data_IF_181008704415
#
_entry.id   IF_181008704415
#
_cell.length_a   1.000
_cell.length_b   1.000
_cell.length_c   1.000
_cell.angle_alpha   90.00
_cell.angle_beta   90.00
_cell.angle_gamma   90.00
#
_symmetry.space_group_name_H-M   'P 1'
#
loop_
_entity.id
_entity.type
_entity.pdbx_description
1 polymer ?
#
# COMPACT_ATOMS: atom_id res chain seq x y z
N UNK A 1 -20.86 19.67 54.46
CA UNK A 1 -20.72 20.31 53.24
C UNK A 1 -19.50 20.36 52.36
N UNK A 2 -19.33 19.92 51.08
CA UNK A 2 -18.97 20.12 49.98
C UNK A 2 -17.72 19.04 49.76
N UNK A 3 -17.68 17.56 49.25
CA UNK A 3 -17.69 16.81 47.77
C UNK A 3 -16.36 17.20 47.10
N UNK A 4 -15.99 15.69 46.62
CA UNK A 4 -15.20 15.50 45.23
C UNK A 4 -14.21 14.20 45.82
N UNK A 5 -14.53 13.28 45.75
CA UNK A 5 -15.30 12.10 44.25
C UNK A 5 -13.75 12.52 43.27
N UNK A 6 -12.96 11.33 43.63
CA UNK A 6 -11.81 10.96 42.08
C UNK A 6 -12.13 9.06 42.71
N UNK A 7 -13.39 8.67 41.94
CA UNK A 7 -13.39 7.36 41.75
C UNK A 7 -11.54 6.70 40.94
N UNK A 8 -11.31 6.01 41.11
CA UNK A 8 -10.22 5.06 40.67
C UNK A 8 -11.19 3.88 39.49
N UNK A 9 -11.54 4.15 38.01
CA UNK A 9 -11.82 2.80 38.25
C UNK A 9 -10.96 1.99 37.70
N UNK A 10 -10.59 0.67 38.05
CA UNK A 10 -9.97 -0.40 37.55
C UNK A 10 -10.21 -0.92 36.43
N UNK A 11 -8.82 -0.90 35.76
CA UNK A 11 -9.08 -1.62 34.81
C UNK A 11 -9.35 -3.37 34.90
N UNK A 12 -10.52 -3.52 34.13
CA UNK A 12 -10.32 -5.42 34.65
C UNK A 12 -9.77 -6.06 33.39
N UNK A 13 -8.48 -6.77 34.32
CA UNK A 13 -8.24 -7.56 33.33
C UNK A 13 -8.99 -9.15 33.57
N UNK A 14 -9.36 -9.95 32.86
CA UNK A 14 -9.96 -10.91 32.58
C UNK A 14 -9.14 -12.06 31.79
N UNK A 15 -8.46 -12.83 32.13
CA UNK A 15 -7.06 -13.89 31.85
C UNK A 15 -8.28 -14.96 31.29
N UNK A 16 -7.33 -15.15 29.98
CA UNK A 16 -7.38 -16.96 29.81
C UNK A 16 -8.11 -17.36 29.48
N UNK A 17 -8.03 -17.77 28.05
CA UNK A 17 -7.95 -19.19 27.24
C UNK A 17 -6.99 -19.43 26.36
N UNK A 18 -6.21 -20.76 26.96
CA UNK A 18 -4.58 -20.98 26.49
C UNK A 18 -5.53 -22.13 25.21
N UNK A 19 -5.10 -21.31 24.02
CA UNK A 19 -5.08 -22.72 22.84
C UNK A 19 -4.30 -22.54 21.96
N UNK A 20 -3.36 -23.45 21.18
CA UNK A 20 -1.80 -24.21 20.90
C UNK A 20 -1.50 -22.92 20.09
N UNK A 21 -0.78 -22.53 19.79
CA UNK A 21 0.00 -21.69 18.65
C UNK A 21 -0.29 -22.28 17.13
N UNK A 22 -1.49 -22.16 16.59
CA UNK A 22 -1.71 -22.32 15.25
C UNK A 22 -0.91 -21.80 14.22
N UNK A 23 0.09 -22.42 13.60
CA UNK A 23 0.82 -21.49 12.03
C UNK A 23 -0.57 -20.75 11.90
N UNK A 24 0.48 -19.85 11.57
CA UNK A 24 -0.74 -18.75 10.73
C UNK A 24 -0.97 -18.93 9.40
N UNK A 25 -2.33 -18.94 9.42
CA UNK A 25 -3.24 -19.48 8.09
C UNK A 25 -2.51 -18.42 7.37
N UNK A 26 -1.27 -19.17 6.21
CA UNK A 26 -0.94 -19.18 5.27
C UNK A 26 -2.51 -18.79 4.30
N UNK A 27 -2.75 -17.56 4.22
CA UNK A 27 -3.41 -17.13 3.29
C UNK A 27 -2.87 -18.26 1.61
N UNK A 28 -4.03 -19.00 1.63
CA UNK A 28 -3.43 -20.09 0.06
C UNK A 28 -3.89 -18.70 -0.74
N UNK A 29 -2.90 -18.21 -1.23
CA UNK A 29 -3.01 -17.27 -2.36
C UNK A 29 -3.77 -17.92 -3.48
N UNK A 30 -4.62 -17.81 -4.71
CA UNK A 30 -5.21 -18.23 -5.57
C UNK A 30 -4.46 -18.67 -6.80
N UNK A 31 -3.09 -18.62 -6.30
CA UNK A 31 -2.39 -19.03 -7.37
C UNK A 31 -2.06 -20.60 -7.21
N UNK A 32 -1.75 -21.16 -8.57
CA UNK A 32 -0.76 -22.27 -8.72
C UNK A 32 -0.12 -22.41 -8.70
N UNK A 33 0.95 -21.48 -9.00
CA UNK A 33 2.24 -21.03 -9.25
C UNK A 33 2.89 -19.88 -8.08
N UNK A 34 4.32 -20.05 -7.67
CA UNK A 34 4.44 -19.31 -6.72
C UNK A 34 6.54 -19.03 -7.08
N UNK A 35 7.17 -17.97 -7.11
CA UNK A 35 8.05 -17.66 -7.17
C UNK A 35 8.51 -17.29 -6.04
N UNK A 36 9.65 -17.20 -5.24
CA UNK A 36 9.78 -15.96 -4.04
C UNK A 36 11.57 -15.76 -4.65
N UNK A 37 11.57 -14.50 -4.81
CA UNK A 37 12.74 -14.03 -4.32
C UNK A 37 13.38 -13.27 -3.45
N UNK A 38 13.96 -14.03 -2.70
CA UNK A 38 14.03 -13.89 -1.51
C UNK A 38 15.34 -12.27 -1.23
N UNK A 39 15.02 -11.76 -0.15
CA UNK A 39 15.54 -10.39 0.05
C UNK A 39 17.57 -10.58 -0.36
N UNK A 40 18.24 -11.88 0.13
CA UNK A 40 19.20 -12.06 0.40
C UNK A 40 20.25 -12.12 -0.95
N UNK A 41 19.14 -12.39 -2.13
CA UNK A 41 19.52 -12.22 -3.43
C UNK A 41 18.92 -11.42 -4.34
N UNK A 42 18.53 -10.45 -3.55
CA UNK A 42 18.03 -9.04 -4.68
C UNK A 42 19.29 -8.15 -4.07
N UNK A 43 19.02 -6.97 -4.89
CA UNK A 43 19.89 -6.10 -5.07
C UNK A 43 20.21 -5.12 -3.62
N UNK A 44 21.42 -4.49 -3.20
CA UNK A 44 20.64 -3.81 -2.01
C UNK A 44 20.66 -2.56 -2.72
N UNK A 45 19.96 -1.42 -2.17
CA UNK A 45 19.81 0.16 -2.66
C UNK A 45 21.00 0.63 -2.04
N UNK A 46 22.10 1.22 -3.26
CA UNK A 46 23.46 1.69 -3.10
C UNK A 46 22.60 2.92 -2.77
N UNK A 47 23.43 3.19 -1.53
CA UNK A 47 23.04 4.26 -0.79
C UNK A 47 24.42 5.11 0.08
N UNK A 48 25.53 5.02 -0.61
CA UNK A 48 27.22 5.20 0.23
C UNK A 48 27.23 6.71 1.06
N UNK A 49 26.20 7.33 0.18
CA UNK A 49 26.07 9.14 0.80
C UNK A 49 25.06 8.77 2.69
N UNK A 50 24.31 8.11 2.09
CA UNK A 50 23.66 8.44 3.36
C UNK A 50 24.18 7.47 4.47
N UNK A 51 24.79 6.23 4.31
CA UNK A 51 25.22 5.20 4.95
C UNK A 51 26.58 6.27 6.12
N UNK A 52 26.97 6.90 4.72
CA UNK A 52 28.11 8.26 5.44
C UNK A 52 27.65 8.76 6.27
N UNK A 53 26.49 9.78 6.41
CA UNK A 53 25.80 10.85 6.87
C UNK A 53 25.18 9.75 8.11
N UNK A 54 24.87 8.72 7.96
CA UNK A 54 24.28 7.83 9.73
C UNK A 54 25.48 7.35 10.43
N UNK A 55 26.79 7.34 9.77
CA UNK A 55 28.24 7.58 11.03
C UNK A 55 28.52 8.67 11.23
N UNK A 56 28.28 9.71 10.33
CA UNK A 56 28.38 11.05 10.75
C UNK A 56 27.61 11.27 12.04
N UNK A 57 26.06 10.95 11.70
CA UNK A 57 25.03 11.31 12.93
C UNK A 57 25.52 10.74 14.40
N UNK A 58 25.45 9.38 14.19
CA UNK A 58 26.28 8.74 15.64
C UNK A 58 27.51 9.14 16.18
N UNK A 59 28.59 9.90 15.16
CA UNK A 59 29.66 9.93 15.57
C UNK A 59 29.67 11.23 16.19
N UNK A 60 28.81 12.12 16.04
CA UNK A 60 28.46 13.55 16.54
C UNK A 60 27.63 13.73 17.18
N UNK A 61 26.75 12.79 17.74
CA UNK A 61 25.95 12.42 18.61
C UNK A 61 24.18 13.40 18.17
N UNK A 62 24.08 13.85 16.90
CA UNK A 62 23.27 14.54 16.47
C UNK A 62 21.73 13.49 15.41
N UNK A 63 20.63 14.34 15.25
CA UNK A 63 19.71 13.04 14.68
C UNK A 63 20.30 13.05 13.13
N UNK A 64 19.97 12.02 12.73
CA UNK A 64 19.98 11.70 11.38
C UNK A 64 19.54 12.82 10.31
N UNK A 65 18.40 13.03 10.53
CA UNK A 65 17.71 13.96 10.08
C UNK A 65 17.96 15.92 9.76
N UNK A 66 18.46 15.96 10.56
CA UNK A 66 19.21 17.10 10.75
C UNK A 66 20.90 16.90 9.99
N UNK A 67 21.37 16.29 10.20
CA UNK A 67 22.95 15.62 9.45
C UNK A 67 22.52 15.34 7.82
N UNK A 68 21.26 14.98 7.72
CA UNK A 68 20.69 15.24 6.89
C UNK A 68 20.35 16.25 5.96
N UNK A 69 19.44 17.25 6.23
CA UNK A 69 19.49 18.62 5.91
C UNK A 69 20.53 19.57 5.79
N UNK A 70 21.69 19.64 6.60
CA UNK A 70 22.93 20.41 6.96
C UNK A 70 23.82 19.88 5.70
N UNK A 71 24.02 18.82 4.88
CA UNK A 71 24.04 17.92 3.73
C UNK A 71 23.85 19.01 2.45
N UNK A 72 22.46 18.85 2.42
CA UNK A 72 21.66 18.92 1.58
C UNK A 72 21.82 20.51 1.14
N UNK A 73 21.71 21.51 2.60
CA UNK A 73 21.96 22.40 2.55
C UNK A 73 23.48 23.43 1.72
N UNK A 74 24.31 22.28 1.90
CA UNK A 74 25.66 22.51 1.77
C UNK A 74 25.59 22.43 0.10
N UNK A 75 25.23 21.21 -0.16
CA UNK A 75 24.99 20.64 -1.73
C UNK A 75 23.96 21.58 -2.48
N UNK A 76 23.50 22.27 -2.10
CA UNK A 76 22.98 23.41 -2.87
C UNK A 76 23.62 24.93 -3.37
N UNK A 77 24.38 24.75 -2.12
CA UNK A 77 24.95 26.05 -1.96
C UNK A 77 25.77 25.94 -3.21
N UNK A 78 26.28 25.07 -3.16
CA UNK A 78 27.76 24.41 -4.16
C UNK A 78 27.20 24.61 -5.55
N UNK A 79 25.62 24.24 -5.89
CA UNK A 79 24.81 23.95 -6.86
C UNK A 79 24.81 25.20 -8.07
N UNK A 80 25.35 25.34 -9.19
CA UNK A 80 24.50 26.66 -9.77
C UNK A 80 23.66 26.03 -11.41
N UNK A 81 22.51 26.49 -11.37
CA UNK A 81 22.58 28.34 -11.17
C UNK A 81 21.83 28.30 -9.57
N UNK A 82 22.01 29.33 -8.76
CA UNK A 82 21.54 29.32 -7.38
C UNK A 82 19.91 29.92 -8.15
N UNK A 83 18.88 29.25 -7.20
CA UNK A 83 17.38 29.28 -7.61
C UNK A 83 16.34 30.88 -7.00
N UNK A 84 17.96 31.62 -7.04
CA UNK A 84 17.60 33.32 -6.62
C UNK A 84 17.18 34.16 -7.31
N UNK A 85 17.00 33.87 -8.62
CA UNK A 85 16.77 34.53 -9.26
C UNK A 85 15.63 34.74 -9.99
N UNK A 86 14.23 34.24 -9.14
CA UNK A 86 12.94 34.06 -9.36
C UNK A 86 12.21 35.22 -8.57
N UNK A 87 11.39 35.75 -8.56
CA UNK A 87 10.91 36.91 -7.53
C UNK A 87 9.74 35.79 -7.56
N UNK A 88 9.95 35.97 -5.57
CA UNK A 88 9.38 35.20 -4.95
C UNK A 88 9.85 33.93 -4.13
N UNK A 89 11.29 33.62 -4.62
CA UNK A 89 11.64 32.67 -3.76
C UNK A 89 12.16 32.92 -2.50
N UNK A 90 11.43 32.58 -1.49
CA UNK A 90 12.14 32.44 -0.08
C UNK A 90 13.20 31.20 0.16
N UNK A 91 13.79 31.15 0.49
CA UNK A 91 14.58 30.74 0.80
C UNK A 91 14.67 29.54 2.75
N UNK A 92 13.98 29.94 3.08
CA UNK A 92 13.31 29.75 4.54
C UNK A 92 12.09 28.95 3.92
N UNK A 93 11.64 28.94 3.09
CA UNK A 93 10.58 27.68 3.03
C UNK A 93 10.40 26.62 1.84
N UNK A 94 11.71 26.80 1.17
CA UNK A 94 11.57 26.27 -0.12
C UNK A 94 13.00 25.18 0.05
N UNK A 95 12.10 24.11 -0.31
CA UNK A 95 13.32 22.55 0.07
C UNK A 95 14.73 22.74 -1.18
N UNK A 96 15.42 22.52 -0.67
CA UNK A 96 16.61 22.63 -2.10
C UNK A 96 16.46 21.43 -2.69
N UNK A 97 16.95 21.65 -4.26
CA UNK A 97 16.52 21.08 -5.09
C UNK A 97 17.86 19.71 -5.59
N UNK A 98 17.63 19.49 -4.43
CA UNK A 98 19.29 18.30 -4.67
C UNK A 98 18.96 16.52 -4.36
N UNK A 99 19.48 15.67 -5.58
CA UNK A 99 19.23 14.29 -4.95
C UNK A 99 20.44 13.96 -4.26
N UNK A 100 19.92 12.85 -3.56
CA UNK A 100 20.66 12.26 -2.27
C UNK A 100 20.81 10.76 -2.42
N UNK A 101 21.96 10.22 -2.93
CA UNK A 101 21.75 8.82 -3.74
C UNK A 101 20.40 8.33 -4.48
N UNK A 102 20.34 8.84 -5.62
CA UNK A 102 19.18 9.29 -6.05
C UNK A 102 17.91 8.92 -5.21
N UNK A 103 17.60 9.55 -4.27
CA UNK A 103 16.45 10.21 -3.66
C UNK A 103 16.33 11.38 -3.49
N UNK A 104 15.48 12.14 -4.44
CA UNK A 104 15.02 13.62 -3.89
C UNK A 104 15.31 13.98 -2.73
N UNK A 105 15.62 15.40 -2.39
CA UNK A 105 15.23 15.70 -0.83
C UNK A 105 14.18 16.17 -0.10
N UNK A 106 13.40 16.39 -1.66
CA UNK A 106 11.96 17.00 -0.82
C UNK A 106 11.13 15.25 -0.35
N UNK A 107 11.27 13.75 -0.84
CA UNK A 107 11.53 12.84 -0.54
C UNK A 107 11.66 12.28 0.46
N UNK A 108 13.01 12.78 1.18
CA UNK A 108 13.73 12.56 2.32
C UNK A 108 12.89 12.84 2.95
N UNK A 109 12.71 14.64 3.37
CA UNK A 109 11.56 15.44 4.03
C UNK A 109 10.39 14.44 4.30
N UNK A 110 9.73 14.09 3.47
CA UNK A 110 8.53 13.07 3.87
C UNK A 110 8.55 12.34 4.50
N UNK A 111 9.88 11.86 4.39
CA UNK A 111 10.08 10.03 4.87
C UNK A 111 10.47 10.81 6.37
N UNK A 112 10.36 11.73 6.77
CA UNK A 112 10.90 12.59 8.20
C UNK A 112 9.65 12.70 8.86
N UNK A 113 8.69 13.16 8.27
CA UNK A 113 7.12 13.22 8.32
C UNK A 113 6.33 11.65 8.37
N UNK A 114 6.88 10.70 7.69
CA UNK A 114 6.50 9.47 7.81
C UNK A 114 7.02 8.58 9.18
N UNK A 115 7.61 9.04 9.30
CA UNK A 115 8.60 8.43 10.68
C UNK A 115 8.32 9.05 11.71
N UNK A 116 7.81 10.06 11.83
CA UNK A 116 6.97 10.99 13.04
C UNK A 116 5.84 10.14 13.15
N UNK A 117 4.81 9.84 11.89
CA UNK A 117 3.09 9.12 11.69
C UNK A 117 3.32 7.87 12.36
N UNK A 118 4.57 7.05 11.97
CA UNK A 118 4.40 5.51 11.92
C UNK A 118 5.26 5.68 13.31
N UNK A 119 6.01 6.70 14.16
CA UNK A 119 6.55 6.34 15.51
C UNK A 119 7.92 5.64 14.94
N UNK A 120 8.29 5.47 14.09
CA UNK A 120 9.98 4.11 13.18
C UNK A 120 10.83 5.51 13.59
N UNK A 121 12.00 5.32 13.50
CA UNK A 121 13.41 5.73 13.29
C UNK A 121 13.10 6.67 11.47
N UNK A 122 13.98 7.72 11.74
CA UNK A 122 14.22 8.61 10.39
C UNK A 122 15.01 7.08 9.40
N UNK A 123 16.18 6.76 10.21
CA UNK A 123 16.73 5.65 9.63
C UNK A 123 16.03 4.60 9.00
N UNK A 124 15.12 4.19 9.91
CA UNK A 124 13.73 3.38 9.28
C UNK A 124 12.92 3.17 8.46
N UNK A 125 12.60 4.64 8.19
CA UNK A 125 11.93 4.95 7.33
C UNK A 125 12.43 5.35 6.02
N UNK A 126 14.31 5.45 5.63
CA UNK A 126 14.63 5.55 4.79
C UNK A 126 14.60 4.46 4.26
N UNK A 127 14.85 3.27 5.27
CA UNK A 127 15.28 2.06 4.63
C UNK A 127 13.90 1.18 3.90
N UNK A 128 12.76 1.19 4.82
CA UNK A 128 11.70 0.74 3.93
C UNK A 128 11.20 1.18 3.00
N UNK A 129 11.54 2.88 2.83
CA UNK A 129 10.67 3.50 2.04
C UNK A 129 11.30 4.92 1.05
N UNK A 130 12.73 5.07 1.20
CA UNK A 130 13.99 5.79 0.20
C UNK A 130 14.28 4.68 -0.98
N UNK A 131 13.48 3.64 -1.40
CA UNK A 131 13.41 3.38 -2.85
C UNK A 131 11.98 3.12 -3.40
N UNK A 132 11.18 3.60 -3.02
CA UNK A 132 10.00 3.83 -3.50
C UNK A 132 9.24 4.59 -4.63
N UNK A 133 10.29 5.71 -4.94
CA UNK A 133 9.91 5.88 -6.53
C UNK A 133 10.89 5.14 -7.82
N UNK A 134 11.68 4.44 -7.45
CA UNK A 134 12.35 3.62 -8.30
C UNK A 134 11.82 2.18 -8.25
N UNK A 135 11.37 1.50 -7.16
CA UNK A 135 10.37 0.82 -7.31
C UNK A 135 9.19 1.20 -8.02
N UNK A 136 8.41 1.82 -8.36
CA UNK A 136 7.19 2.30 -8.97
C UNK A 136 7.60 2.55 -10.43
N UNK A 137 8.61 2.90 -11.00
CA UNK A 137 9.10 2.52 -12.24
C UNK A 137 9.43 1.59 -12.57
N UNK A 138 9.93 0.22 -11.90
CA UNK A 138 9.98 -1.15 -12.12
C UNK A 138 8.21 -1.79 -12.02
N UNK A 139 7.16 -1.16 -10.97
CA UNK A 139 5.81 -1.47 -10.99
C UNK A 139 5.39 -0.92 -12.37
N UNK A 140 5.23 0.37 -12.61
CA UNK A 140 4.64 0.68 -13.98
C UNK A 140 5.14 0.09 -15.56
N UNK A 141 6.63 -0.51 -15.24
CA UNK A 141 6.88 -1.62 -16.34
C UNK A 141 6.31 -2.68 -16.61
N UNK A 142 5.97 -3.39 -15.17
CA UNK A 142 5.35 -4.54 -15.40
C UNK A 142 4.19 -4.41 -15.24
N UNK A 143 3.22 -3.37 -14.94
CA UNK A 143 1.86 -3.12 -15.57
C UNK A 143 1.98 -3.03 -17.23
N UNK A 144 2.77 -2.40 -17.30
CA UNK A 144 2.65 -1.90 -19.03
C UNK A 144 3.15 -2.86 -19.85
N UNK A 145 3.99 -4.55 -19.46
CA UNK A 145 4.28 -5.13 -20.48
C UNK A 145 3.21 -6.54 -20.20
N UNK A 146 2.47 -5.84 -19.06
CA UNK A 146 1.73 -7.72 -19.29
C UNK A 146 0.58 -7.38 -18.20
N UNK A 147 -0.49 -5.70 -19.47
CA UNK A 147 -1.47 -5.46 -19.22
C UNK A 147 -2.60 -6.18 -18.71
N UNK A 148 -2.86 -7.39 -19.64
CA UNK A 148 -3.60 -8.50 -19.24
C UNK A 148 -3.46 -9.51 -18.89
N UNK A 149 -2.10 -9.63 -18.38
CA UNK A 149 -1.81 -10.77 -17.61
C UNK A 149 -1.66 -10.73 -16.06
N UNK A 150 -1.73 -9.59 -15.33
CA UNK A 150 -1.16 -9.05 -14.35
C UNK A 150 -2.47 -8.81 -13.27
N UNK A 151 -2.66 -9.62 -12.61
CA UNK A 151 -3.97 -9.59 -12.03
C UNK A 151 -3.64 -8.64 -10.41
N UNK A 152 -2.67 -8.39 -9.80
CA UNK A 152 -2.15 -6.93 -8.99
C UNK A 152 -0.99 -7.21 -8.35
N UNK A 153 -0.55 -6.13 -7.85
CA UNK A 153 0.68 -5.51 -7.57
C UNK A 153 0.08 -4.98 -5.80
N UNK A 154 0.69 -5.40 -4.52
CA UNK A 154 1.20 -4.79 -3.18
C UNK A 154 2.19 -4.83 -2.85
N UNK A 155 2.77 -3.86 -2.11
CA UNK A 155 3.42 -4.11 -0.68
C UNK A 155 2.77 -4.35 0.47
N UNK A 156 3.78 -5.65 0.67
CA UNK A 156 3.85 -6.53 2.06
C UNK A 156 4.48 -6.29 2.99
N UNK A 157 4.39 -6.62 4.14
CA UNK A 157 5.03 -6.98 4.86
C UNK A 157 5.61 -5.31 5.57
N UNK A 158 5.27 -4.49 5.89
CA UNK A 158 5.31 -2.95 5.72
C UNK A 158 6.12 -2.44 4.73
N UNK A 159 5.81 -2.88 3.19
CA UNK A 159 6.51 -2.30 2.50
C UNK A 159 8.25 -2.91 2.32
N UNK A 160 8.28 -3.92 2.80
CA UNK A 160 9.44 -4.90 3.10
C UNK A 160 9.58 -5.76 1.58
N UNK A 161 8.20 -5.90 1.22
CA UNK A 161 8.25 -6.73 0.57
C UNK A 161 7.08 -6.01 -1.07
N UNK A 162 7.63 -7.14 -2.11
CA UNK A 162 6.53 -6.78 -3.01
C UNK A 162 5.90 -7.88 -3.69
N UNK A 163 4.04 -7.93 -3.61
CA UNK A 163 3.70 -9.43 -4.06
C UNK A 163 3.16 -9.26 -5.45
N UNK A 164 3.30 -9.98 -6.57
CA UNK A 164 2.63 -9.38 -7.72
C UNK A 164 2.06 -10.98 -8.33
N UNK A 165 0.18 -10.55 -9.08
CA UNK A 165 0.73 -11.92 -9.19
C UNK A 165 0.04 -11.65 -10.93
N UNK A 166 -0.33 -12.78 -11.07
CA UNK A 166 -0.52 -12.99 -13.17
C UNK A 166 -1.90 -13.61 -13.32
N UNK A 167 -2.60 -13.89 -13.90
CA UNK A 167 -3.94 -14.54 -14.09
C UNK A 167 -3.59 -16.08 -15.01
N UNK A 168 -2.70 -16.31 -15.79
CA UNK A 168 -1.65 -17.40 -16.28
C UNK A 168 -0.28 -17.58 -15.33
N UNK A 169 0.62 -18.51 -16.26
CA UNK A 169 2.22 -18.71 -15.76
C UNK A 169 2.68 -17.51 -15.53
N UNK A 170 3.80 -17.37 -14.73
CA UNK A 170 4.53 -16.45 -14.47
C UNK A 170 5.49 -15.88 -15.48
N UNK A 171 5.38 -14.68 -16.32
CA UNK A 171 6.33 -14.58 -17.41
C UNK A 171 7.89 -14.21 -16.96
N UNK A 172 8.36 -14.91 -17.65
CA UNK A 172 10.09 -15.13 -17.40
C UNK A 172 10.40 -14.19 -17.53
N UNK A 173 9.77 -12.56 -18.45
CA UNK A 173 10.54 -11.26 -18.14
C UNK A 173 10.28 -10.66 -16.84
N UNK A 174 8.68 -10.96 -16.07
CA UNK A 174 8.73 -10.45 -15.07
C UNK A 174 8.88 -10.71 -13.80
N UNK A 175 9.90 -12.03 -13.88
CA UNK A 175 11.22 -11.95 -13.23
C UNK A 175 12.09 -11.25 -13.14
N UNK A 176 12.25 -11.38 -14.14
CA UNK A 176 14.16 -10.29 -14.73
C UNK A 176 13.65 -8.82 -14.21
N UNK A 177 12.59 -8.64 -14.45
CA UNK A 177 12.22 -7.11 -13.91
C UNK A 177 12.22 -7.16 -12.02
N UNK A 178 11.67 -8.54 -11.54
CA UNK A 178 11.21 -8.71 -9.97
C UNK A 178 12.71 -8.78 -9.76
N UNK A 179 13.59 -9.38 -10.11
CA UNK A 179 15.16 -9.09 -9.75
C UNK A 179 15.98 -7.78 -9.57
N UNK A 180 15.28 -6.99 -10.39
CA UNK A 180 16.03 -5.49 -10.21
C UNK A 180 15.29 -4.59 -9.01
N UNK A 181 14.32 -5.18 -8.09
CA UNK A 181 13.89 -4.58 -7.13
C UNK A 181 15.08 -4.89 -5.31
N UNK A 182 15.21 -3.77 -4.85
CA UNK A 182 16.12 -4.15 -3.72
C UNK A 182 15.04 -4.36 -2.79
N UNK A 183 14.17 -5.25 -2.68
CA UNK A 183 13.44 -5.85 -1.63
C UNK A 183 13.12 -7.10 -1.94
N UNK A 184 12.40 -8.70 -0.85
CA UNK A 184 11.64 -9.19 -1.66
C UNK A 184 10.42 -9.04 -2.52
N UNK A 185 10.19 -10.23 -3.58
CA UNK A 185 9.69 -10.18 -4.59
C UNK A 185 8.94 -11.59 -4.24
N UNK A 186 7.58 -11.35 -3.93
CA UNK A 186 6.66 -12.87 -4.30
C UNK A 186 6.12 -12.62 -5.97
N UNK A 187 6.62 -13.87 -6.85
CA UNK A 187 5.42 -13.40 -8.44
C UNK A 187 4.50 -14.91 -7.82
N UNK A 188 3.15 -14.44 -8.08
CA UNK A 188 2.19 -15.85 -7.99
C UNK A 188 1.77 -15.65 -9.67
N UNK A 189 1.68 -17.12 -9.87
CA UNK A 189 0.97 -17.43 -11.23
C UNK A 189 0.00 -18.26 -11.21
N UNK A 190 -1.23 -18.53 -11.92
CA UNK A 190 -2.30 -18.89 -12.13
C UNK A 190 -3.75 -18.45 -11.31
N UNK A 191 -3.65 -17.37 -11.27
CA UNK A 191 -4.73 -16.84 -10.61
C UNK A 191 -6.43 -16.76 -11.34
N UNK A 192 -5.88 -16.90 -12.68
CA UNK A 192 -7.39 -16.86 -13.76
C UNK A 192 -7.60 -15.96 -13.88
N UNK A 193 -7.78 -14.79 -12.94
CA UNK A 193 -8.00 -13.29 -13.39
C UNK A 193 -6.94 -12.44 -13.73
N UNK A 194 -7.24 -11.14 -14.17
CA UNK A 194 -6.39 -10.12 -14.45
C UNK A 194 -6.96 -8.94 -13.73
N UNK A 195 -6.45 -7.81 -13.44
CA UNK A 195 -6.87 -6.67 -12.62
C UNK A 195 -7.49 -6.14 -13.71
N UNK A 196 -7.25 -6.26 -15.10
CA UNK A 196 -8.35 -5.04 -15.98
C UNK A 196 -9.38 -6.18 -15.98
N UNK A 197 -9.47 -7.66 -15.84
CA UNK A 197 -11.00 -8.35 -15.81
C UNK A 197 -12.01 -7.93 -14.74
N UNK A 198 -10.95 -7.82 -13.39
CA UNK A 198 -11.43 -7.57 -11.88
C UNK A 198 -12.01 -6.01 -11.69
N UNK A 199 -11.50 -5.55 -12.50
CA UNK A 199 -12.09 -4.24 -12.71
C UNK A 199 -13.25 -4.42 -13.55
N UNK A 200 -13.37 -4.66 -14.77
CA UNK A 200 -14.67 -4.54 -15.40
C UNK A 200 -15.77 -5.30 -14.86
N UNK A 201 -15.26 -6.32 -13.68
CA UNK A 201 -16.46 -7.38 -12.73
C UNK A 201 -17.12 -6.05 -12.07
N UNK A 202 -16.09 -5.39 -11.13
CA UNK A 202 -16.81 -4.63 -10.49
C UNK A 202 -17.79 -3.16 -11.04
N UNK A 203 -17.34 -2.90 -12.37
CA UNK A 203 -17.98 -1.62 -13.18
C UNK A 203 -19.07 -2.54 -13.15
N UNK A 204 -19.72 -3.54 -13.74
CA UNK A 204 -20.65 -4.37 -14.07
C UNK A 204 -21.82 -4.81 -13.01
N UNK A 205 -21.43 -4.69 -12.06
CA UNK A 205 -21.73 -4.93 -10.57
C UNK A 205 -22.12 -3.76 -10.18
N UNK A 206 -21.36 -3.03 -10.14
CA UNK A 206 -21.55 -1.37 -9.92
C UNK A 206 -22.91 -0.90 -10.58
N UNK A 207 -22.78 -1.24 -12.01
CA UNK A 207 -23.87 -0.59 -12.97
C UNK A 207 -25.47 -1.86 -12.93
N UNK A 208 -25.27 -2.58 -12.46
CA UNK A 208 -26.01 -3.07 -12.19
C UNK A 208 -26.71 -2.82 -10.91
N UNK A 209 -26.41 -2.99 -10.12
CA UNK A 209 -27.14 -2.40 -8.59
C UNK A 209 -27.11 -0.91 -8.10
N UNK A 210 -26.98 -0.19 -8.95
CA UNK A 210 -26.94 1.53 -9.22
C UNK A 210 -28.18 1.38 -9.96
N UNK A 211 -28.94 -0.03 -10.60
CA UNK A 211 -30.22 0.26 -11.15
C UNK A 211 -31.25 -0.20 -10.52
N UNK A 212 -30.88 -0.80 -9.00
CA UNK A 212 -31.97 -1.52 -8.60
C UNK A 212 -32.77 -0.13 -8.10
N UNK A 213 -33.85 -0.37 -8.02
CA UNK A 213 -35.08 0.34 -7.01
C UNK A 213 -34.96 0.17 -5.50
N UNK A 214 -34.36 -1.09 -5.14
CA UNK A 214 -34.29 -0.76 -3.47
C UNK A 214 -32.61 -0.36 -2.90
N UNK A 215 -31.82 -0.20 -3.81
CA UNK A 215 -30.59 0.13 -3.32
C UNK A 215 -30.25 1.68 -3.49
N UNK A 216 -29.86 2.21 -2.02
CA UNK A 216 -29.66 3.29 -1.98
C UNK A 216 -28.44 4.22 -2.01
N UNK A 217 -27.22 3.34 -2.10
CA UNK A 217 -25.91 3.65 -2.06
C UNK A 217 -25.25 2.35 -1.97
N UNK A 218 -24.04 2.52 -2.17
CA UNK A 218 -22.86 1.36 -2.77
C UNK A 218 -21.24 1.75 -2.52
N UNK A 219 -20.81 1.08 -2.06
CA UNK A 219 -18.97 0.80 -2.18
C UNK A 219 -19.13 -0.47 -3.02
N UNK A 220 -17.87 -0.58 -3.84
CA UNK A 220 -17.32 -1.73 -4.48
C UNK A 220 -16.01 -1.80 -4.20
N UNK A 221 -14.91 -2.88 -3.66
CA UNK A 221 -13.72 -2.53 -4.35
C UNK A 221 -13.28 -4.01 -4.73
N UNK A 222 -12.39 -4.08 -5.15
CA UNK A 222 -11.25 -5.27 -6.20
C UNK A 222 -10.68 -5.96 -4.67
N UNK A 223 -10.78 -7.23 -4.61
CA UNK A 223 -9.34 -7.76 -4.01
C UNK A 223 -8.43 -8.54 -4.51
N UNK A 224 -7.89 -8.28 -5.27
CA UNK A 224 -6.79 -8.25 -6.17
C UNK A 224 -5.95 -9.35 -5.49
N UNK A 225 -6.08 -9.87 -4.63
CA UNK A 225 -5.60 -11.06 -3.87
C UNK A 225 -6.24 -12.30 -4.23
N UNK A 226 -7.71 -12.21 -3.98
CA UNK A 226 -8.53 -13.34 -4.15
C UNK A 226 -9.26 -13.16 -5.34
N UNK A 227 -9.65 -12.55 -6.37
CA UNK A 227 -10.95 -12.25 -7.12
C UNK A 227 -11.73 -11.97 -7.17
N UNK A 228 -12.36 -11.72 -6.00
CA UNK A 228 -13.52 -11.22 -5.16
C UNK A 228 -13.44 -9.73 -5.47
N UNK A 229 -14.96 -9.46 -5.72
CA UNK A 229 -15.23 -8.15 -5.44
C UNK A 229 -15.87 -7.70 -4.46
N UNK A 230 -15.79 -7.34 -3.61
CA UNK A 230 -16.34 -7.19 -2.40
C UNK A 230 -17.57 -6.07 -2.27
N UNK A 231 -18.60 -5.72 -2.07
CA UNK A 231 -19.34 -4.63 -2.33
C UNK A 231 -20.61 -4.26 -0.63
N UNK A 232 -20.07 -3.04 -0.14
CA UNK A 232 -20.76 -3.08 0.47
C UNK A 232 -21.97 -2.04 0.07
N UNK A 233 -23.04 -2.50 0.84
CA UNK A 233 -24.54 -2.40 0.02
C UNK A 233 -25.17 -1.54 1.04
N UNK A 234 -26.00 -0.37 0.89
CA UNK A 234 -27.00 0.28 1.81
C UNK A 234 -28.29 0.23 1.19
N UNK A 235 -29.27 -0.75 1.25
CA UNK A 235 -30.76 -0.94 0.92
C UNK A 235 -31.42 0.23 1.50
N UNK A 236 -32.36 1.00 0.33
CA UNK A 236 -33.56 2.17 1.36
C UNK A 236 -34.27 1.84 2.14
N UNK A 237 -34.60 0.33 2.44
CA UNK A 237 -35.21 -0.17 3.60
C UNK A 237 -34.41 -1.58 4.31
N UNK A 238 -34.28 -1.38 5.46
CA UNK A 238 -33.51 -2.26 5.77
C UNK A 238 -34.37 -3.76 5.58
N UNK A 239 -33.84 -4.80 4.65
CA UNK A 239 -34.57 -6.01 4.81
C UNK A 239 -34.17 -6.81 6.05
N UNK A 240 -35.99 -7.64 6.78
CA UNK A 240 -35.95 -8.59 7.71
C UNK A 240 -34.43 -9.72 7.49
N UNK A 241 -34.23 -10.36 6.07
CA UNK A 241 -33.63 -11.14 5.12
C UNK A 241 -32.44 -10.75 4.70
N UNK A 242 -31.38 -10.84 4.93
CA UNK A 242 -29.95 -10.23 3.99
C UNK A 242 -29.70 -11.51 2.83
N UNK A 243 -29.92 -12.89 3.12
CA UNK A 243 -30.07 -13.35 2.53
C UNK A 243 -31.07 -13.42 1.33
N UNK A 244 -32.19 -13.68 1.82
CA UNK A 244 -33.28 -13.40 0.69
C UNK A 244 -32.90 -12.14 -0.27
N UNK A 245 -32.60 -10.73 0.69
CA UNK A 245 -32.26 -9.77 -0.07
C UNK A 245 -31.46 -9.76 -1.29
N UNK A 246 -30.37 -10.09 -1.21
CA UNK A 246 -29.45 -10.44 -1.76
C UNK A 246 -29.51 -11.50 -3.09
N UNK A 247 -29.80 -12.56 -2.94
CA UNK A 247 -29.92 -13.41 -3.89
C UNK A 247 -31.59 -12.03 -4.93
N UNK A 248 -32.36 -11.64 -4.37
CA UNK A 248 -33.35 -10.92 -4.71
C UNK A 248 -32.94 -9.59 -5.99
N UNK A 249 -31.57 -9.21 -5.46
CA UNK A 249 -30.41 -8.39 -6.05
C UNK A 249 -30.31 -8.91 -8.05
N UNK A 250 -30.17 -10.60 -7.35
CA UNK A 250 -30.04 -11.36 -8.97
C UNK A 250 -28.81 -10.29 -9.87
N UNK A 251 -27.30 -10.83 -9.56
CA UNK A 251 -26.40 -10.31 -9.37
C UNK A 251 -26.11 -10.47 -11.32
N UNK A 252 -25.24 -9.72 -11.65
CA UNK A 252 -25.17 -10.33 -13.89
C UNK A 252 -23.99 -11.60 -13.06
N UNK A 253 -24.13 -12.50 -14.44
CA UNK A 253 -23.32 -13.39 -14.32
C UNK A 253 -21.41 -13.35 -15.47
N UNK A 254 -20.88 -12.99 -14.61
CA UNK A 254 -19.53 -12.70 -15.05
C UNK A 254 -19.13 -14.12 -16.08
N UNK A 255 -18.14 -13.58 -16.80
CA UNK A 255 -17.57 -13.66 -18.03
C UNK A 255 -16.63 -14.64 -17.31
N UNK A 256 -15.59 -14.57 -16.32
CA UNK A 256 -14.55 -14.86 -15.58
C UNK A 256 -15.03 -15.69 -14.51
N UNK A 257 -14.94 -17.38 -14.63
CA UNK A 257 -15.39 -17.54 -13.34
C UNK A 257 -14.77 -17.96 -12.18
N UNK A 258 -13.44 -17.45 -12.45
CA UNK A 258 -12.22 -17.09 -10.85
C UNK A 258 -12.59 -15.65 -10.68
N UNK A 259 -13.50 -15.04 -10.97
CA UNK A 259 -13.90 -13.85 -10.41
C UNK A 259 -15.40 -13.66 -9.68
N UNK A 260 -15.49 -13.65 -8.28
CA UNK A 260 -16.32 -13.66 -7.61
C UNK A 260 -17.07 -12.23 -6.77
N UNK A 261 -18.16 -12.12 -6.63
CA UNK A 261 -19.00 -11.24 -5.90
C UNK A 261 -19.72 -11.41 -4.43
N UNK A 262 -19.04 -10.75 -3.63
CA UNK A 262 -19.53 -10.55 -2.02
C UNK A 262 -20.24 -9.52 -1.82
N UNK A 263 -21.40 -9.47 -1.27
CA UNK A 263 -22.54 -8.19 -1.12
C UNK A 263 -22.89 -8.19 0.32
N UNK A 264 -22.03 -7.21 1.24
CA UNK A 264 -22.56 -7.27 2.66
C UNK A 264 -23.73 -5.92 2.46
N UNK A 265 -24.58 -5.93 3.34
CA UNK A 265 -25.42 -5.17 3.97
C UNK A 265 -24.85 -4.06 5.15
N UNK A 266 -24.85 -3.17 4.53
CA UNK A 266 -24.41 -1.82 6.07
C UNK A 266 -26.03 -1.37 6.09
N UNK A 267 -25.98 -0.98 7.50
CA UNK A 267 -27.25 -0.15 8.48
C UNK A 267 -26.57 1.46 8.21
N UNK A 268 -25.45 1.62 8.51
CA UNK A 268 -24.80 2.72 8.52
C UNK A 268 -24.68 3.45 7.00
N UNK A 269 -24.72 4.77 6.80
CA UNK A 269 -24.46 5.57 5.82
C UNK A 269 -23.21 5.08 5.34
N UNK A 270 -22.98 4.81 4.20
CA UNK A 270 -21.88 4.48 3.27
C UNK A 270 -21.66 5.34 2.95
N UNK A 271 -20.83 6.17 3.52
CA UNK A 271 -19.65 7.42 3.64
C UNK A 271 -19.21 7.30 1.88
N UNK A 272 -19.59 8.30 0.95
CA UNK A 272 -18.96 8.98 -0.30
C UNK A 272 -17.98 9.31 0.07
N UNK A 273 -16.57 8.70 -0.08
CA UNK A 273 -15.22 9.53 -0.16
C UNK A 273 -15.24 10.31 -0.90
N UNK A 274 -14.87 11.50 -0.99
CA UNK A 274 -14.94 12.90 -2.09
C UNK A 274 -13.67 12.54 -2.53
N UNK A 275 -13.13 12.19 -4.15
CA UNK A 275 -12.04 12.13 -4.63
C UNK A 275 -11.05 13.51 -4.10
#
# INVERSE_FOLDING_TARGET
MKRSRLAVIAVLASLCACGPSGAGLVSTVAGTETIVLPRAEQPRAHRPTLERLKREAASSGRPLEEVVKRYASRVAATSSPKPTDFEGYDPAVTDPDVTIDGIPYAELVDLGTIARSEGISYEEAIDRFGSQSSNSRVIDRLNAEFPDEISGVRYVDDHRGLRVGFKGPIPARAIELARTLPMEVTLIGGKGFSAAELRRAQDTVVSWLRSRPEVATMTAHPDDETGQVEVALQPKVMPGDAEEFTRGLQLPRLGNPYITVEVTLSAESVAVRPL
#
